data_IF_425714610021
#
_entry.id   IF_425714610021
#
_cell.length_a   1.000
_cell.length_b   1.000
_cell.length_c   1.000
_cell.angle_alpha   90.00
_cell.angle_beta   90.00
_cell.angle_gamma   90.00
#
_symmetry.space_group_name_H-M   'P 1'
#
loop_
_entity.id
_entity.type
_entity.pdbx_description
1 polymer ?
#
# COMPACT_ATOMS: atom_id res chain seq x y z
N UNK A 1 25.52 21.43 21.03
CA UNK A 1 24.99 20.67 19.42
C UNK A 1 24.53 19.33 20.00
N UNK A 2 25.39 18.72 20.90
CA UNK A 2 24.75 17.25 21.85
C UNK A 2 24.11 17.08 22.28
N UNK A 3 23.42 17.92 22.96
CA UNK A 3 21.89 17.84 23.70
C UNK A 3 20.70 17.95 22.60
N UNK A 4 20.71 18.77 21.47
CA UNK A 4 19.92 18.32 20.33
C UNK A 4 19.15 16.69 19.88
N UNK A 5 20.83 16.56 19.57
CA UNK A 5 20.78 15.25 18.89
C UNK A 5 20.14 14.21 19.67
N UNK A 6 20.69 14.08 20.83
CA UNK A 6 20.11 13.47 22.06
C UNK A 6 18.50 13.53 22.18
N UNK A 7 17.93 14.52 22.59
CA UNK A 7 16.50 15.11 22.15
C UNK A 7 15.82 14.57 21.28
N UNK A 8 16.43 14.56 19.81
CA UNK A 8 15.85 14.73 18.45
C UNK A 8 15.63 12.82 18.43
N UNK A 9 17.25 12.02 19.11
CA UNK A 9 17.12 10.89 18.99
C UNK A 9 16.31 9.91 20.01
N UNK A 10 16.33 10.65 21.13
CA UNK A 10 14.92 10.23 22.61
C UNK A 10 13.56 10.47 21.38
N UNK A 11 13.39 11.72 20.99
CA UNK A 11 12.03 12.02 20.53
C UNK A 11 11.25 10.80 19.57
N UNK A 12 12.47 10.50 18.28
CA UNK A 12 12.72 9.12 17.46
C UNK A 12 12.11 7.76 18.25
N UNK A 13 12.76 7.77 19.10
CA UNK A 13 13.12 6.15 20.08
C UNK A 13 12.15 5.90 20.41
N UNK A 14 11.12 7.37 21.46
CA UNK A 14 10.54 7.32 22.16
C UNK A 14 8.90 7.20 21.27
N UNK A 15 8.53 7.85 20.11
CA UNK A 15 7.89 7.41 18.56
C UNK A 15 8.21 6.50 17.62
N UNK A 16 8.76 5.66 17.82
CA UNK A 16 8.87 4.08 17.62
C UNK A 16 8.72 3.23 18.63
N UNK A 17 9.10 3.58 20.52
CA UNK A 17 8.77 2.63 21.25
C UNK A 17 7.15 2.80 21.83
N UNK A 18 6.26 3.72 21.31
CA UNK A 18 5.21 3.67 21.75
C UNK A 18 4.00 2.49 20.74
N UNK A 19 4.24 2.66 19.69
CA UNK A 19 2.96 1.69 18.72
C UNK A 19 3.87 -0.05 19.17
N UNK A 20 5.20 -0.19 19.39
CA UNK A 20 5.75 -0.77 19.69
C UNK A 20 5.26 -1.92 20.71
N UNK A 21 5.35 -1.24 21.82
CA UNK A 21 4.35 -1.16 23.21
C UNK A 21 3.25 -1.69 23.29
N UNK A 22 2.54 -0.99 22.32
CA UNK A 22 1.09 -0.79 22.51
C UNK A 22 0.88 -2.24 21.42
N UNK A 23 1.16 -2.20 20.45
CA UNK A 23 0.83 -3.53 19.94
C UNK A 23 1.18 -5.19 20.69
N UNK A 24 2.34 -4.85 21.43
CA UNK A 24 2.87 -6.13 21.46
C UNK A 24 2.69 -6.13 23.66
N UNK A 25 1.98 -5.41 23.99
CA UNK A 25 1.81 -5.25 25.74
C UNK A 25 0.48 -4.86 25.64
N UNK A 26 0.16 -3.56 25.66
CA UNK A 26 -0.64 -2.59 26.03
C UNK A 26 -2.04 -3.31 25.51
N UNK A 27 -2.14 -3.94 24.01
CA UNK A 27 -3.69 -4.57 23.57
C UNK A 27 -2.97 -6.38 23.79
N UNK A 28 -2.20 -6.66 23.65
CA UNK A 28 -2.45 -7.91 24.48
C UNK A 28 -2.78 -8.28 25.57
N UNK A 29 -2.57 -7.44 26.85
CA UNK A 29 -2.84 -7.41 27.95
C UNK A 29 -4.54 -6.56 27.82
N UNK A 30 -4.87 -6.14 27.28
CA UNK A 30 -6.30 -5.85 26.95
C UNK A 30 -7.00 -6.87 26.67
N UNK A 31 -6.65 -7.86 26.15
CA UNK A 31 -7.29 -8.95 25.72
C UNK A 31 -8.02 -8.54 24.20
N UNK A 32 -7.05 -7.66 23.29
CA UNK A 32 -7.22 -7.30 22.37
C UNK A 32 -6.15 -8.48 21.43
N UNK A 33 -6.71 -9.13 20.49
CA UNK A 33 -6.34 -10.70 19.85
C UNK A 33 -5.60 -10.01 18.94
N UNK A 34 -4.47 -10.79 18.26
CA UNK A 34 -3.32 -10.29 17.07
C UNK A 34 -4.20 -10.40 15.54
N UNK A 35 -3.92 -9.51 14.58
CA UNK A 35 -4.78 -9.70 13.53
C UNK A 35 -4.14 -11.19 12.56
N UNK A 36 -5.26 -11.90 11.73
CA UNK A 36 -4.73 -13.02 11.32
C UNK A 36 -3.43 -12.83 10.54
N UNK A 37 -2.74 -13.92 10.77
CA UNK A 37 -1.23 -14.18 10.33
C UNK A 37 -0.95 -13.52 8.94
N UNK A 38 -1.98 -14.17 8.04
CA UNK A 38 -2.68 -13.89 6.52
C UNK A 38 -2.55 -12.63 6.33
N UNK A 39 -3.45 -11.79 7.11
CA UNK A 39 -3.18 -10.32 7.30
C UNK A 39 -1.77 -10.09 6.73
N UNK A 40 -1.03 -10.15 7.55
CA UNK A 40 0.75 -9.90 7.38
C UNK A 40 1.59 -11.00 6.05
N UNK A 41 1.23 -11.70 5.92
CA UNK A 41 2.28 -12.34 4.82
C UNK A 41 1.07 -12.70 3.49
N UNK A 42 0.00 -12.25 3.50
CA UNK A 42 -0.84 -12.14 2.21
C UNK A 42 -0.14 -11.79 0.80
N UNK A 43 0.71 -10.89 1.27
CA UNK A 43 1.72 -10.22 0.18
C UNK A 43 2.53 -11.62 -0.13
N UNK A 44 3.29 -12.27 0.12
CA UNK A 44 4.15 -13.59 -0.18
C UNK A 44 2.97 -14.54 -0.64
N UNK A 45 1.51 -14.42 -0.21
CA UNK A 45 0.84 -15.65 -1.06
C UNK A 45 0.32 -15.18 -1.94
N UNK A 46 0.69 -13.67 -2.56
CA UNK A 46 0.52 -13.60 -3.89
C UNK A 46 1.71 -13.46 -4.49
N UNK A 47 2.48 -13.17 -4.40
CA UNK A 47 3.71 -13.79 -4.66
C UNK A 47 3.58 -15.55 -5.38
N UNK A 48 3.36 -16.17 -4.18
CA UNK A 48 3.51 -17.52 -4.81
C UNK A 48 2.33 -17.96 -6.14
N UNK A 49 1.04 -17.43 -5.84
CA UNK A 49 0.56 -17.46 -6.91
C UNK A 49 1.00 -17.13 -8.09
N UNK A 50 1.23 -15.62 -8.47
CA UNK A 50 2.02 -15.35 -9.40
C UNK A 50 3.26 -16.46 -9.86
N UNK A 51 4.11 -16.98 -9.06
CA UNK A 51 5.21 -17.91 -9.76
C UNK A 51 3.97 -19.07 -9.76
N UNK A 52 3.37 -19.28 -9.55
CA UNK A 52 2.67 -20.59 -9.66
C UNK A 52 1.85 -20.59 -10.83
N UNK A 53 1.11 -18.72 -10.91
CA UNK A 53 0.88 -19.07 -12.75
C UNK A 53 1.79 -18.90 -13.89
N UNK A 54 2.78 -18.30 -13.86
CA UNK A 54 3.82 -17.89 -14.65
C UNK A 54 4.90 -18.95 -14.80
N UNK A 55 5.07 -19.75 -13.59
CA UNK A 55 6.29 -21.04 -13.41
C UNK A 55 5.93 -21.97 -12.65
N UNK A 56 4.70 -22.68 -13.28
CA UNK A 56 3.79 -24.13 -12.49
C UNK A 56 5.24 -25.25 -12.49
N UNK A 57 6.26 -25.02 -13.01
CA UNK A 57 7.07 -26.25 -12.53
C UNK A 57 8.39 -26.41 -12.02
N UNK A 58 7.94 -25.41 -10.95
CA UNK A 58 8.84 -24.71 -10.16
C UNK A 58 7.96 -25.83 -8.68
N UNK A 59 6.82 -25.91 -8.89
CA UNK A 59 5.74 -26.50 -7.53
C UNK A 59 6.02 -27.97 -7.89
N UNK A 60 6.60 -28.42 -6.38
CA UNK A 60 6.46 -29.88 -6.27
C UNK A 60 5.18 -30.58 -6.02
N UNK A 61 5.02 -31.68 -6.22
CA UNK A 61 3.34 -32.01 -5.74
C UNK A 61 3.42 -31.71 -3.88
N UNK A 62 4.48 -31.97 -3.08
CA UNK A 62 3.92 -31.50 -1.51
C UNK A 62 3.51 -29.79 -1.65
N UNK A 63 4.27 -29.03 -2.26
CA UNK A 63 4.02 -27.64 -2.45
C UNK A 63 2.28 -27.60 -3.34
N UNK A 64 1.99 -28.27 -3.97
CA UNK A 64 0.93 -28.05 -4.87
C UNK A 64 -0.61 -28.71 -3.56
N UNK A 65 -0.02 -29.61 -2.75
CA UNK A 65 -0.66 -30.20 -1.33
C UNK A 65 -0.93 -28.76 -0.79
N UNK A 66 0.27 -28.65 0.02
CA UNK A 66 -0.14 -27.73 0.75
C UNK A 66 -0.91 -26.15 0.23
N UNK A 67 -0.59 -25.90 -1.34
CA UNK A 67 -1.43 -24.92 -1.52
C UNK A 67 -2.70 -25.14 -1.65
N UNK A 68 -3.42 -26.48 -2.03
CA UNK A 68 -4.62 -27.24 -1.94
C UNK A 68 -5.62 -26.89 -0.63
N UNK A 69 -4.60 -27.00 0.63
CA UNK A 69 -5.21 -26.87 1.77
C UNK A 69 -5.56 -26.18 1.96
N UNK A 70 -5.28 -24.51 1.70
CA UNK A 70 -5.72 -23.63 1.34
C UNK A 70 -6.99 -23.07 0.44
N UNK A 71 -6.27 -23.37 -0.84
CA UNK A 71 -7.44 -22.70 -1.73
C UNK A 71 -7.01 -23.96 -2.73
N UNK A 72 -8.40 -24.36 -3.70
CA UNK A 72 -8.15 -25.08 -4.71
C UNK A 72 -7.06 -24.35 -5.46
N UNK A 73 -6.62 -25.44 -6.21
CA UNK A 73 -4.83 -24.79 -7.12
C UNK A 73 -5.46 -24.36 -8.15
N UNK A 74 -7.11 -23.71 -8.88
CA UNK A 74 -7.42 -22.99 -10.22
C UNK A 74 -7.15 -21.91 -9.53
N UNK A 75 -7.85 -21.61 -7.82
CA UNK A 75 -7.46 -20.09 -7.34
C UNK A 75 -6.11 -19.38 -7.42
N UNK A 76 -5.42 -20.20 -6.66
CA UNK A 76 -4.04 -19.85 -7.14
C UNK A 76 -3.71 -18.97 -8.69
N UNK A 77 -3.97 -20.01 -9.86
CA UNK A 77 -3.71 -19.62 -11.14
C UNK A 77 -4.36 -18.22 -11.11
N UNK A 78 -5.92 -18.38 -10.84
CA UNK A 78 -6.37 -17.16 -10.95
C UNK A 78 -6.15 -15.87 -10.58
N UNK A 79 -5.73 -15.94 -9.28
CA UNK A 79 -5.08 -15.57 -7.82
C UNK A 79 -4.20 -14.78 -8.28
N UNK A 80 -3.12 -15.04 -9.32
CA UNK A 80 -1.88 -14.54 -9.65
C UNK A 80 -1.62 -13.68 -10.39
N UNK A 81 -2.38 -12.56 -9.74
CA UNK A 81 -2.45 -11.22 -10.60
C UNK A 81 -1.01 -10.44 -9.89
N UNK A 82 -0.02 -9.46 -10.90
CA UNK A 82 0.72 -9.14 -9.79
C UNK A 82 0.59 -7.58 -9.47
N UNK A 83 -0.80 -7.02 -9.70
CA UNK A 83 -0.77 -5.72 -9.05
C UNK A 83 -1.88 -5.77 -7.63
N UNK A 84 -2.52 -6.77 -7.54
CA UNK A 84 -3.02 -6.94 -6.25
C UNK A 84 -3.09 -8.81 -5.88
N UNK A 85 -3.53 -9.16 -4.92
CA UNK A 85 -3.92 -10.20 -4.01
C UNK A 85 -5.40 -10.22 -3.74
N UNK A 86 -5.75 -9.55 -4.36
CA UNK A 86 -7.28 -9.47 -3.71
C UNK A 86 -8.02 -10.78 -4.61
N UNK A 87 -7.70 -11.13 -5.82
CA UNK A 87 -8.42 -11.65 -6.51
C UNK A 87 -8.19 -13.53 -6.18
N UNK A 88 -7.31 -13.08 -4.97
CA UNK A 88 -6.76 -14.75 -4.39
C UNK A 88 -7.13 -14.81 -2.88
N UNK A 89 -7.09 -13.77 -2.00
CA UNK A 89 -7.85 -13.81 -0.42
C UNK A 89 -9.08 -13.76 -0.56
N UNK A 90 -9.71 -12.34 -0.72
CA UNK A 90 -11.04 -12.29 -0.93
C UNK A 90 -12.32 -13.12 -1.45
N UNK A 91 -11.92 -14.27 -2.22
CA UNK A 91 -12.82 -15.61 -2.59
C UNK A 91 -13.48 -16.35 -1.26
N UNK A 92 -14.37 -17.08 -1.82
CA UNK A 92 -14.74 -17.84 -0.92
C UNK A 92 -14.16 -19.33 -0.35
N UNK A 93 -13.71 -19.58 -1.96
CA UNK A 93 -12.96 -20.71 -2.26
C UNK A 93 -11.48 -20.57 -1.21
N UNK A 94 -10.75 -19.67 -0.61
CA UNK A 94 -10.11 -19.23 -0.04
C UNK A 94 -10.40 -19.17 1.51
N UNK A 95 -9.19 -20.42 2.18
CA UNK A 95 -9.81 -20.61 3.87
C UNK A 95 -8.63 -19.63 4.22
N UNK A 96 -8.90 -18.81 5.15
CA UNK A 96 -8.17 -18.38 5.54
C UNK A 96 -7.56 -18.67 7.12
N UNK A 97 -8.48 -19.68 7.74
CA UNK A 97 -8.23 -20.66 8.89
C UNK A 97 -7.10 -21.17 8.57
N UNK A 98 -7.12 -21.85 7.34
CA UNK A 98 -5.80 -23.26 7.24
C UNK A 98 -4.71 -22.10 6.48
N UNK A 99 -5.04 -20.93 6.00
CA UNK A 99 -3.91 -20.36 5.46
C UNK A 99 -2.81 -19.81 6.76
N UNK A 100 -3.27 -19.40 7.71
CA UNK A 100 -3.14 -18.82 9.29
C UNK A 100 -1.92 -20.55 9.59
N UNK A 101 -3.00 -21.45 9.38
CA UNK A 101 -2.88 -22.77 10.36
C UNK A 101 -1.12 -23.01 9.08
N UNK A 102 -0.88 -22.76 8.03
CA UNK A 102 -0.01 -23.42 7.30
C UNK A 102 0.92 -21.85 6.93
N UNK A 103 0.79 -20.51 7.95
CA UNK A 103 1.25 -19.55 7.29
C UNK A 103 3.15 -19.79 7.22
N UNK A 104 3.86 -20.59 8.45
CA UNK A 104 5.00 -20.61 8.05
C UNK A 104 5.28 -21.55 6.64
N UNK A 105 4.38 -22.49 6.30
CA UNK A 105 5.20 -23.58 5.51
C UNK A 105 4.55 -22.56 4.17
N UNK A 106 3.84 -21.95 3.83
CA UNK A 106 3.70 -21.03 2.89
C UNK A 106 5.15 -20.17 2.72
N UNK A 107 4.84 -19.49 3.75
CA UNK A 107 6.50 -18.64 3.92
C UNK A 107 7.51 -19.10 3.97
N UNK A 108 8.27 -20.94 4.00
CA UNK A 108 8.90 -21.32 3.42
C UNK A 108 9.29 -21.80 1.66
N UNK A 109 8.07 -21.78 1.63
CA UNK A 109 7.49 -22.15 -0.31
C UNK A 109 7.65 -20.45 -1.07
N UNK A 110 7.51 -19.46 -0.21
CA UNK A 110 8.39 -18.30 -0.44
C UNK A 110 9.42 -18.09 -0.88
N UNK A 111 10.00 -18.11 0.73
CA UNK A 111 11.73 -18.16 0.81
C UNK A 111 12.32 -19.25 -0.98
N UNK A 112 12.02 -20.02 -0.56
CA UNK A 112 12.63 -20.75 -1.37
C UNK A 112 12.33 -20.43 -3.13
N UNK A 113 11.23 -20.52 -2.99
CA UNK A 113 10.69 -19.41 -5.12
C UNK A 113 11.45 -18.27 -4.90
N UNK A 114 11.83 -17.12 -4.05
CA UNK A 114 12.77 -16.11 -3.91
C UNK A 114 14.51 -16.97 -4.09
N UNK A 115 14.74 -18.07 -3.63
CA UNK A 115 16.08 -18.74 -3.79
C UNK A 115 15.74 -18.96 -5.09
N UNK A 116 14.87 -19.74 -5.85
CA UNK A 116 15.41 -20.16 -7.27
C UNK A 116 14.65 -19.07 -8.19
N UNK A 117 14.29 -18.53 -8.17
CA UNK A 117 13.50 -17.43 -9.09
C UNK A 117 13.51 -15.86 -8.31
N UNK A 118 14.97 -15.24 -7.72
CA UNK A 118 14.95 -14.20 -7.38
C UNK A 118 13.92 -12.69 -8.40
N UNK A 119 14.21 -12.86 -9.74
CA UNK A 119 13.84 -12.17 -10.96
C UNK A 119 12.11 -12.02 -10.86
N UNK A 120 11.38 -12.88 -10.93
CA UNK A 120 10.09 -13.40 -10.71
C UNK A 120 9.63 -13.08 -9.45
N UNK A 121 10.20 -12.98 -8.36
CA UNK A 121 9.13 -12.79 -7.00
C UNK A 121 9.76 -10.96 -6.86
N UNK A 122 11.05 -10.44 -7.55
CA UNK A 122 10.99 -9.22 -7.42
C UNK A 122 10.45 -8.58 -8.33
N UNK A 123 10.50 -8.89 -9.53
CA UNK A 123 9.05 -8.60 -10.57
C UNK A 123 7.55 -8.44 -10.00
N UNK A 124 7.57 -9.51 -9.33
CA UNK A 124 5.63 -9.49 -8.75
C UNK A 124 5.60 -8.23 -7.45
N UNK A 125 6.71 -8.04 -6.69
CA UNK A 125 6.64 -7.16 -5.86
C UNK A 125 6.74 -5.73 -6.24
N UNK A 126 7.54 -5.53 -7.51
CA UNK A 126 7.50 -4.10 -8.16
C UNK A 126 6.17 -3.97 -8.69
N UNK A 127 5.68 -4.74 -9.34
CA UNK A 127 4.48 -4.76 -10.38
C UNK A 127 3.52 -4.51 -8.89
N UNK A 128 3.21 -5.06 -8.08
CA UNK A 128 2.30 -4.51 -6.73
C UNK A 128 2.60 -3.54 -5.62
N UNK A 129 4.14 -3.05 -5.94
CA UNK A 129 4.07 -1.79 -5.64
C UNK A 129 4.03 -0.33 -6.72
N UNK A 130 3.39 -0.80 -7.84
CA UNK A 130 3.48 0.22 -8.96
C UNK A 130 2.87 1.66 -8.51
N UNK A 131 1.86 1.88 -7.45
CA UNK A 131 1.40 2.57 -6.66
C UNK A 131 2.38 3.67 -6.27
N UNK A 132 3.65 2.96 -5.56
CA UNK A 132 4.59 3.75 -4.91
C UNK A 132 5.58 4.46 -5.80
N UNK A 133 5.98 4.29 -7.19
CA UNK A 133 7.01 4.28 -8.17
C UNK A 133 6.63 4.71 -9.63
N UNK A 134 5.80 3.93 -9.98
CA UNK A 134 4.50 4.51 -11.52
C UNK A 134 3.89 5.55 -11.19
N UNK A 135 3.75 6.54 -11.93
CA UNK A 135 2.81 7.72 -12.05
C UNK A 135 1.87 7.64 -12.42
N UNK A 136 1.86 6.60 -14.03
CA UNK A 136 0.94 5.64 -14.84
C UNK A 136 0.72 4.16 -14.59
N UNK A 137 -0.28 3.61 -14.65
CA UNK A 137 -0.43 2.17 -14.90
C UNK A 137 -1.04 1.97 -16.31
N UNK A 138 -0.66 0.72 -16.51
CA UNK A 138 -1.34 0.26 -17.83
C UNK A 138 -3.02 0.04 -17.42
N UNK A 139 -3.60 0.51 -18.07
CA UNK A 139 -5.03 0.34 -18.27
C UNK A 139 -5.88 -1.14 -17.64
N UNK A 140 -4.99 -2.01 -18.86
CA UNK A 140 -5.00 -3.94 -19.48
C UNK A 140 -4.58 -3.94 -18.08
N UNK A 141 -3.92 -3.62 -16.83
CA UNK A 141 -3.22 -4.73 -15.90
C UNK A 141 -4.21 -4.78 -14.42
N UNK A 142 -4.93 -6.16 -14.45
CA UNK A 142 -5.86 -6.67 -13.95
C UNK A 142 -5.74 -6.62 -12.38
N UNK A 143 -6.60 -5.41 -11.54
CA UNK A 143 -6.41 -4.83 -10.73
C UNK A 143 -4.79 -4.08 -9.89
N UNK A 144 -4.66 -3.28 -11.13
CA UNK A 144 -3.52 -2.06 -11.37
C UNK A 144 -4.30 -0.91 -11.37
N UNK A 145 -5.34 -0.69 -10.87
CA UNK A 145 -6.07 0.63 -11.17
C UNK A 145 -5.97 1.25 -9.41
N UNK A 146 -5.95 2.16 -9.07
CA UNK A 146 -5.88 2.75 -7.55
C UNK A 146 -6.80 2.56 -6.95
N UNK A 147 -6.92 1.67 -6.12
CA UNK A 147 -7.97 1.71 -4.79
C UNK A 147 -8.30 2.92 -3.97
N UNK A 148 -9.10 4.03 -4.22
CA UNK A 148 -8.97 5.17 -3.43
C UNK A 148 -10.11 5.32 -2.45
N UNK A 149 -11.56 5.25 -2.50
CA UNK A 149 -12.18 5.38 -1.93
C UNK A 149 -13.81 4.42 -2.08
N UNK A 150 -14.28 3.29 -1.14
CA UNK A 150 -15.46 3.01 -1.69
C UNK A 150 -16.83 3.69 -1.51
N UNK A 151 -17.44 3.90 -2.71
CA UNK A 151 -18.77 4.66 -2.94
C UNK A 151 -19.97 4.24 -2.94
N UNK A 152 -19.76 2.64 -2.38
CA UNK A 152 -21.35 1.88 -2.08
C UNK A 152 -20.90 0.70 -0.38
N UNK A 153 -20.24 1.32 0.76
CA UNK A 153 -20.11 0.29 1.63
C UNK A 153 -21.62 -0.17 1.90
N UNK A 154 -21.43 -1.63 2.43
CA UNK A 154 -22.54 -2.08 2.74
C UNK A 154 -21.54 -2.93 3.70
N UNK A 155 -22.10 -3.48 4.83
CA UNK A 155 -21.56 -4.36 6.06
C UNK A 155 -21.28 -5.86 4.77
N UNK A 156 -21.44 -6.07 3.92
CA UNK A 156 -20.86 -6.96 3.04
C UNK A 156 -19.95 -6.62 2.32
N UNK A 157 -19.64 -5.29 1.76
CA UNK A 157 -18.43 -4.80 1.22
C UNK A 157 -17.36 -4.80 2.10
N UNK A 158 -17.53 -4.35 3.21
CA UNK A 158 -16.92 -4.27 4.79
C UNK A 158 -16.10 -5.18 5.10
N UNK A 159 -17.06 -6.58 5.25
CA UNK A 159 -16.20 -7.95 6.04
C UNK A 159 -16.59 -9.30 4.77
N UNK A 160 -17.27 -9.14 3.38
CA UNK A 160 -17.23 -9.71 2.95
C UNK A 160 -18.82 -10.34 2.75
N UNK A 161 -19.16 -10.73 0.92
CA UNK A 161 -20.75 -11.31 0.83
C UNK A 161 -20.92 -12.13 1.89
N UNK A 162 -22.24 -11.85 2.61
CA UNK A 162 -22.87 -13.17 3.04
C UNK A 162 -22.00 -13.57 4.33
N UNK A 163 -21.14 -12.61 4.94
CA UNK A 163 -20.00 -12.84 6.16
C UNK A 163 -20.93 -11.90 7.21
N UNK A 164 -21.99 -11.11 7.34
CA UNK A 164 -22.33 -10.70 7.76
C UNK A 164 -24.22 -10.58 7.74
N UNK A 165 -24.49 -11.38 8.85
CA UNK A 165 -26.22 -11.75 9.34
C UNK A 165 -26.82 -10.41 8.90
N UNK A 166 -27.77 -10.80 8.38
CA UNK A 166 -29.22 -9.37 8.05
C UNK A 166 -29.45 -9.32 10.20
N UNK A 167 -29.53 -7.99 10.36
CA UNK A 167 -29.77 -7.43 11.73
C UNK A 167 -30.76 -6.15 11.36
N UNK A 168 -31.41 -5.74 12.24
CA UNK A 168 -32.18 -4.74 12.24
C UNK A 168 -31.43 -3.34 12.27
N UNK A 169 -30.84 -2.70 11.60
CA UNK A 169 -30.10 -1.27 11.54
C UNK A 169 -28.93 -1.95 10.25
N UNK A 170 -28.93 -2.73 10.16
CA UNK A 170 -28.19 -2.77 8.52
C UNK A 170 -27.82 -1.92 7.71
N UNK A 171 -28.90 -1.03 7.43
CA UNK A 171 -28.99 0.26 6.50
C UNK A 171 -28.13 1.39 7.12
N UNK A 172 -27.17 1.37 8.32
CA UNK A 172 -26.44 2.20 8.73
C UNK A 172 -25.08 2.03 8.32
N UNK A 173 -24.90 0.75 7.54
CA UNK A 173 -23.62 0.09 6.89
C UNK A 173 -23.22 1.10 5.38
N UNK A 174 -24.49 2.07 5.00
CA UNK A 174 -24.71 2.49 3.78
C UNK A 174 -24.23 4.12 4.30
N UNK A 175 -23.61 4.70 2.91
CA UNK A 175 -23.50 6.15 2.80
C UNK A 175 -24.38 6.84 2.86
N UNK A 176 -24.75 7.87 3.51
CA UNK A 176 -26.03 8.93 3.46
C UNK A 176 -25.45 10.54 3.40
N UNK A 177 -25.96 11.26 2.59
CA UNK A 177 -25.08 11.97 2.24
C UNK A 177 -26.08 13.29 3.46
N UNK A 178 -25.18 14.46 4.11
CA UNK A 178 -25.68 14.90 5.17
C UNK A 178 -26.82 16.14 4.81
N UNK A 179 -26.49 16.28 3.30
CA UNK A 179 -27.41 17.22 2.48
C UNK A 179 -27.64 16.72 1.21
N UNK A 180 -28.98 16.26 0.22
CA UNK A 180 -29.03 15.79 -1.12
C UNK A 180 -28.64 17.04 -1.88
N UNK A 181 -28.65 18.28 -1.24
CA UNK A 181 -28.35 19.30 -2.27
C UNK A 181 -26.62 19.20 -2.32
N UNK A 182 -26.25 19.06 -1.15
CA UNK A 182 -24.30 19.37 -1.18
C UNK A 182 -24.10 18.20 -2.10
N UNK A 183 -24.64 16.76 -1.81
CA UNK A 183 -24.09 15.70 -2.40
C UNK A 183 -24.28 15.87 -4.23
N UNK A 184 -25.79 16.06 -4.51
CA UNK A 184 -25.78 16.96 -5.83
C UNK A 184 -24.86 17.20 -6.43
N UNK A 185 -24.00 18.38 -5.98
CA UNK A 185 -22.83 19.68 -6.04
C UNK A 185 -21.80 18.46 -5.78
N UNK A 186 -21.30 17.66 -5.15
CA UNK A 186 -20.16 17.77 -4.29
C UNK A 186 -19.97 16.07 -5.27
N UNK A 187 -20.90 15.03 -5.81
CA UNK A 187 -20.92 13.68 -6.21
C UNK A 187 -20.18 14.25 -7.63
N UNK A 188 -20.57 14.48 -8.41
CA UNK A 188 -19.86 14.98 -9.81
C UNK A 188 -18.71 15.31 -9.96
N UNK A 189 -17.86 16.16 -8.65
CA UNK A 189 -16.64 16.77 -8.25
C UNK A 189 -16.19 15.34 -7.95
N UNK A 190 -16.54 14.40 -7.10
CA UNK A 190 -15.75 13.29 -6.45
C UNK A 190 -15.77 12.52 -7.83
N UNK A 191 -16.94 12.01 -8.36
CA UNK A 191 -16.69 11.26 -9.84
C UNK A 191 -15.70 11.92 -10.93
N UNK A 192 -15.47 13.25 -10.81
CA UNK A 192 -14.30 13.91 -11.98
C UNK A 192 -13.12 13.84 -11.32
N UNK A 193 -12.66 13.75 -10.11
CA UNK A 193 -11.35 13.80 -9.55
C UNK A 193 -11.11 11.83 -9.62
N UNK A 194 -12.30 11.22 -9.63
CA UNK A 194 -12.13 9.43 -9.91
C UNK A 194 -11.80 9.02 -11.20
N UNK A 195 -12.23 10.06 -12.61
CA UNK A 195 -11.83 9.54 -13.68
C UNK A 195 -10.40 9.22 -13.84
N UNK A 196 -9.95 8.25 -14.76
CA UNK A 196 -8.52 7.66 -14.91
C UNK A 196 -7.53 8.57 -15.07
N UNK A 197 -8.10 9.44 -16.05
CA UNK A 197 -6.94 10.62 -16.80
C UNK A 197 -6.62 11.60 -15.37
N UNK A 198 -7.04 11.52 -14.44
CA UNK A 198 -6.71 12.40 -13.31
C UNK A 198 -5.71 11.35 -12.10
N UNK A 199 -5.94 10.03 -11.92
CA UNK A 199 -5.62 8.91 -11.54
C UNK A 199 -4.04 9.12 -10.97
N UNK A 200 -3.09 9.53 -11.98
CA UNK A 200 -2.08 10.27 -11.89
C UNK A 200 -1.42 11.00 -11.27
N UNK A 201 -2.21 12.28 -10.79
CA UNK A 201 -2.01 13.60 -10.09
C UNK A 201 -2.74 13.50 -8.91
N UNK A 202 -3.97 13.07 -9.19
CA UNK A 202 -4.75 13.42 -7.80
C UNK A 202 -4.42 12.12 -6.76
N UNK A 203 -4.37 10.51 -6.89
CA UNK A 203 -4.23 9.34 -6.60
C UNK A 203 -2.92 8.93 -6.41
N UNK A 204 -2.46 8.99 -7.22
CA UNK A 204 -0.94 7.88 -7.23
C UNK A 204 0.20 8.55 -7.05
N UNK A 205 0.56 7.80 -5.35
CA UNK A 205 2.04 8.44 -4.39
C UNK A 205 2.67 8.58 -5.16
N UNK A 206 3.27 7.75 -6.41
CA UNK A 206 4.16 7.73 -6.73
C UNK A 206 4.84 9.52 -7.65
N UNK A 207 3.62 9.98 -8.23
CA UNK A 207 3.95 11.47 -9.01
C UNK A 207 3.91 12.59 -7.35
N UNK A 208 3.74 12.18 -6.61
CA UNK A 208 3.85 12.66 -5.34
C UNK A 208 5.15 12.67 -4.53
N UNK A 209 5.62 11.68 -4.81
CA UNK A 209 6.97 10.78 -4.24
C UNK A 209 7.85 11.91 -5.07
N UNK A 210 7.87 11.47 -6.39
CA UNK A 210 8.80 12.52 -7.26
C UNK A 210 8.95 14.15 -7.11
N UNK A 211 7.73 14.51 -6.99
CA UNK A 211 7.41 15.98 -6.52
C UNK A 211 8.15 16.50 -5.04
N UNK A 212 7.89 15.75 -3.95
CA UNK A 212 8.91 15.79 -2.83
C UNK A 212 10.03 15.82 -2.95
N UNK A 213 10.69 14.58 -3.85
CA UNK A 213 12.11 14.71 -4.09
C UNK A 213 13.03 15.73 -4.74
N UNK A 214 12.07 16.15 -5.88
CA UNK A 214 12.71 17.48 -6.26
C UNK A 214 12.80 18.97 -5.33
N UNK A 215 11.17 19.01 -4.75
CA UNK A 215 11.31 20.14 -3.69
C UNK A 215 12.20 19.63 -2.84
N UNK A 216 12.71 18.77 -2.26
CA UNK A 216 13.59 18.84 -1.30
C UNK A 216 14.88 19.09 -2.14
N UNK A 217 15.70 18.48 -2.98
CA UNK A 217 16.32 18.46 -3.92
C UNK A 217 17.19 20.13 -4.24
N UNK A 218 16.42 20.79 -4.80
CA UNK A 218 15.89 22.32 -4.89
C UNK A 218 16.54 22.81 -4.42
N UNK A 219 15.27 22.67 -2.73
CA UNK A 219 15.44 23.32 -1.16
C UNK A 219 17.03 23.27 -1.08
N UNK A 220 17.50 22.19 -1.44
CA UNK A 220 18.46 21.89 -0.99
C UNK A 220 19.78 22.83 -1.03
N UNK A 221 19.80 22.97 -2.60
CA UNK A 221 20.81 23.58 -3.05
C UNK A 221 20.31 25.02 -3.14
N UNK A 222 19.00 25.37 -3.46
CA UNK A 222 18.83 27.32 -3.23
C UNK A 222 19.17 27.46 -1.90
N UNK A 223 18.67 26.67 -1.17
CA UNK A 223 18.66 27.35 0.80
C UNK A 223 20.17 27.44 1.12
N UNK A 224 21.13 26.40 0.55
CA UNK A 224 22.29 25.72 1.10
C UNK A 224 22.07 25.13 2.09
N UNK A 225 21.16 24.33 2.78
CA UNK A 225 20.54 23.65 3.76
C UNK A 225 19.89 21.94 3.40
N UNK A 226 21.44 21.17 3.83
CA UNK A 226 21.44 19.60 3.55
C UNK A 226 19.95 18.91 4.66
N UNK A 227 20.03 20.00 5.28
CA UNK A 227 18.45 18.97 6.37
C UNK A 227 17.47 18.86 5.75
N UNK A 228 17.06 19.56 4.71
CA UNK A 228 15.71 19.73 3.96
C UNK A 228 15.63 17.96 3.15
N UNK A 229 16.99 17.58 3.31
CA UNK A 229 16.96 16.06 2.58
C UNK A 229 16.32 15.33 3.81
N UNK A 230 16.37 15.38 4.86
CA UNK A 230 15.60 14.31 6.27
C UNK A 230 14.30 14.03 5.60
N UNK A 231 13.47 14.86 4.87
CA UNK A 231 11.91 15.14 4.46
C UNK A 231 11.92 13.97 3.01
N UNK A 232 12.77 13.69 2.13
CA UNK A 232 13.12 12.70 1.50
C UNK A 232 13.26 11.50 2.16
N UNK A 233 14.05 11.25 3.42
CA UNK A 233 14.03 10.28 4.10
C UNK A 233 12.36 9.54 4.14
N UNK A 234 11.73 10.27 5.18
CA UNK A 234 10.37 9.85 5.09
C UNK A 234 10.14 9.16 3.99
N UNK A 235 9.84 10.15 2.91
CA UNK A 235 9.02 9.45 1.66
C UNK A 235 9.48 8.36 1.26
N UNK A 236 10.92 8.15 1.43
CA UNK A 236 11.88 6.71 0.63
C UNK A 236 11.29 5.91 1.23
N UNK A 237 11.37 6.24 3.01
CA UNK A 237 11.06 4.48 3.99
C UNK A 237 9.52 4.85 3.77
N UNK A 238 8.82 4.97 3.30
CA UNK A 238 7.58 4.77 2.81
C UNK A 238 7.19 4.20 1.28
N UNK A 239 8.03 4.67 0.40
CA UNK A 239 7.92 3.32 -0.48
C UNK A 239 8.52 2.32 -0.54
N UNK A 240 10.03 2.66 0.29
CA UNK A 240 10.00 1.08 0.38
C UNK A 240 9.63 0.13 1.27
N UNK A 241 8.76 0.48 2.16
CA UNK A 241 7.64 -0.32 3.27
C UNK A 241 6.31 -0.56 1.70
N UNK A 242 6.32 0.00 1.15
CA UNK A 242 4.99 -0.46 -0.10
C UNK A 242 6.07 -1.30 -0.99
N UNK A 243 7.14 -1.28 -1.33
CA UNK A 243 7.85 -2.11 -1.95
C UNK A 243 8.28 -3.43 -1.42
N UNK A 244 8.05 -2.91 -0.20
CA UNK A 244 8.41 -4.78 0.57
C UNK A 244 7.08 -5.18 0.65
N UNK A 245 5.75 -4.64 1.17
CA UNK A 245 4.88 -5.64 1.67
C UNK A 245 3.52 -4.20 1.23
N UNK A 246 2.85 -4.60 0.55
CA UNK A 246 1.62 -3.99 -0.28
C UNK A 246 0.78 -5.21 -0.79
N UNK A 247 -0.55 -5.23 -0.64
CA UNK A 247 -1.21 -6.14 -1.13
C UNK A 247 -2.27 -5.58 -2.48
N UNK A 248 -2.23 -4.69 -2.37
CA UNK A 248 -2.95 -3.97 -4.03
C UNK A 248 -2.48 -2.12 -3.86
N UNK A 249 -3.31 -2.04 -4.96
CA UNK A 249 -2.49 -0.32 -5.29
C UNK A 249 -3.29 0.73 -4.32
N UNK A 250 -3.57 0.50 -3.10
CA UNK A 250 -4.31 1.34 -2.08
C UNK A 250 -3.55 2.58 -1.65
N UNK A 251 -4.58 3.60 -2.45
CA UNK A 251 -4.39 4.96 -1.95
C UNK A 251 -3.77 4.99 -0.40
N UNK A 252 -4.10 4.46 0.37
CA UNK A 252 -4.05 4.45 1.94
C UNK A 252 -2.38 4.43 2.00
N UNK A 253 -2.21 3.29 1.12
CA UNK A 253 -0.37 3.48 1.51
C UNK A 253 0.68 4.11 1.27
N UNK A 254 0.08 5.05 0.40
CA UNK A 254 0.83 6.51 -0.52
C UNK A 254 -0.27 7.57 -0.19
N UNK A 255 -0.67 7.81 0.79
CA UNK A 255 -1.64 9.24 1.09
C UNK A 255 -0.53 10.03 2.08
N UNK A 256 0.68 9.64 2.76
CA UNK A 256 1.40 10.79 3.10
C UNK A 256 2.36 11.29 1.96
N UNK A 257 2.68 10.59 1.40
CA UNK A 257 3.60 11.62 0.24
C UNK A 257 2.64 12.37 -0.49
N UNK A 258 1.66 12.11 -0.87
CA UNK A 258 -0.04 13.24 -1.07
C UNK A 258 0.58 14.09 -1.00
N UNK A 259 0.61 14.36 0.79
CA UNK A 259 -0.18 16.09 1.34
C UNK A 259 1.82 16.17 1.81
N UNK A 260 2.84 15.33 2.01
CA UNK A 260 4.01 15.86 2.26
C UNK A 260 4.25 16.64 0.95
N UNK A 261 4.33 15.95 -0.42
CA UNK A 261 4.21 16.80 -1.65
C UNK A 261 3.59 18.12 -1.68
N UNK A 262 2.21 17.87 -1.23
CA UNK A 262 1.58 19.18 -1.62
C UNK A 262 1.93 20.36 -0.29
N UNK A 263 2.21 19.91 0.72
CA UNK A 263 2.78 21.11 1.67
C UNK A 263 4.16 21.52 0.90
N UNK A 264 5.32 20.82 0.25
CA UNK A 264 5.99 21.39 -0.17
C UNK A 264 6.47 21.75 -1.46
N UNK A 265 5.06 22.27 -2.28
CA UNK A 265 4.75 22.96 -3.23
C UNK A 265 5.42 24.61 -2.92
N UNK A 266 5.20 25.20 -2.51
CA UNK A 266 5.86 26.14 -2.25
C UNK A 266 7.60 26.21 -1.88
N UNK A 267 7.80 25.57 -1.10
CA UNK A 267 9.14 25.47 -1.19
C UNK A 267 10.15 25.03 -2.64
N UNK A 268 9.60 23.83 -3.42
CA UNK A 268 9.32 23.51 -4.95
C UNK A 268 9.78 25.21 -5.51
N UNK A 269 8.42 25.89 -5.70
CA UNK A 269 8.45 27.21 -6.90
C UNK A 269 9.47 28.14 -5.90
N UNK A 270 9.29 28.72 -5.04
CA UNK A 270 10.41 29.50 -4.15
C UNK A 270 11.70 29.20 -4.80
N UNK A 271 12.33 27.85 -4.41
CA UNK A 271 13.90 27.10 -4.74
C UNK A 271 13.86 27.31 -6.27
N UNK A 272 12.97 27.07 -7.03
CA UNK A 272 12.93 27.27 -8.38
C UNK A 272 13.86 28.68 -9.54
N UNK A 273 12.31 29.42 -8.07
CA UNK A 273 12.61 30.86 -8.48
C UNK A 273 13.95 31.42 -8.64
N UNK A 274 14.30 30.95 -7.56
CA UNK A 274 15.73 31.91 -6.94
C UNK A 274 16.93 31.32 -7.84
N UNK A 275 16.56 29.86 -8.16
CA UNK A 275 17.50 29.33 -8.97
C UNK A 275 17.94 30.29 -9.96
N UNK A 276 17.00 30.37 -10.75
CA UNK A 276 16.43 31.12 -12.17
C UNK A 276 17.35 32.48 -11.84
N UNK A 277 16.78 33.19 -10.87
CA UNK A 277 17.64 34.67 -10.57
C UNK A 277 18.70 34.48 -10.59
N UNK A 278 18.97 33.48 -9.86
CA UNK A 278 20.42 33.30 -9.74
C UNK A 278 21.51 33.09 -11.10
N UNK A 279 21.16 32.54 -11.88
CA UNK A 279 21.68 32.38 -13.07
C UNK A 279 21.74 33.30 -14.01
N UNK A 280 20.51 34.18 -14.31
CA UNK A 280 20.51 35.35 -15.09
C UNK A 280 20.99 36.48 -14.00
N UNK A 281 21.84 36.33 -12.85
CA UNK A 281 22.87 37.63 -12.61
C UNK A 281 24.24 37.40 -12.74
N UNK A 282 24.54 35.90 -13.20
CA UNK A 282 25.54 35.42 -13.39
C UNK A 282 26.06 35.83 -14.89
#
# INVERSE_FOLDING_TARGET
MTTRRVRLALVGAVAAAVPLLLTSLVFPAAGIAAPSSTYVYHTAFGDVAVAFRDRPELFTERDRALMSAVAPLRRWWEGGTCATVNPLIWRHDFDWQAADAHAGELLGLWERLLAADPGLIVGARLCRGAIAWRPVQDPSTVGGTTYRLSRRPTADTYVGPGRVPDFAGRWVFSHRPLSNELNRVADPWLTGALAPGWDWVLWRGATWTYLVYAAVALGAFALRNRYVAGVAAVVAGQQLAVLANISAQDFRYMAAPIFVGLLLMPLLVASAARLVLARLRA
#
